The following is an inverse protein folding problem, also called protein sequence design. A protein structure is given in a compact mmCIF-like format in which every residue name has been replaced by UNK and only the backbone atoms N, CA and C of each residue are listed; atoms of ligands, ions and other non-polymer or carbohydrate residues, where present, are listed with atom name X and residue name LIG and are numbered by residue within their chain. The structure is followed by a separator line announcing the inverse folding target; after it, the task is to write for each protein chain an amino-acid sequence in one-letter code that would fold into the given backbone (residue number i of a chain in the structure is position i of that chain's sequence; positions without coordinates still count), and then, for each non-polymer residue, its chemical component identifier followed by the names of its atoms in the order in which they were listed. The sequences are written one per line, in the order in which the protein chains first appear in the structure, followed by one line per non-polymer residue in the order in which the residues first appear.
data_IF_097361586494
#
_entry.id   IF_097361586494
#
_cell.length_a   1.000
_cell.length_b   1.000
_cell.length_c   1.000
_cell.angle_alpha   90.00
_cell.angle_beta   90.00
_cell.angle_gamma   90.00
#
_symmetry.space_group_name_H-M   'P 1'
#
loop_
_entity.id
_entity.type
_entity.pdbx_description
1 polymer ?
#
# COMPACT_ATOMS: atom_id res chain seq x y z
N UNK A 1 30.31 -36.72 -24.99
CA UNK A 1 30.16 -35.90 -25.41
C UNK A 1 29.44 -35.28 -24.88
N UNK A 2 29.47 -33.89 -24.68
CA UNK A 2 28.56 -32.72 -23.54
C UNK A 2 27.40 -32.85 -23.48
N UNK A 3 26.71 -32.81 -22.52
CA UNK A 3 25.18 -32.54 -21.82
C UNK A 3 24.76 -31.03 -22.21
N UNK A 4 24.40 -30.77 -23.06
CA UNK A 4 24.48 -29.03 -22.82
C UNK A 4 23.19 -28.47 -21.70
N UNK A 5 23.61 -27.39 -20.38
CA UNK A 5 22.91 -27.10 -19.91
C UNK A 5 21.86 -26.39 -20.18
N UNK A 6 20.53 -26.79 -20.14
CA UNK A 6 19.18 -26.34 -20.40
C UNK A 6 18.91 -25.05 -19.68
N UNK A 7 19.23 -23.97 -20.10
CA UNK A 7 19.41 -22.92 -18.83
C UNK A 7 18.08 -21.97 -18.51
N UNK A 8 17.36 -22.27 -17.30
CA UNK A 8 16.12 -21.59 -16.92
C UNK A 8 15.82 -20.40 -16.98
N UNK A 9 15.36 -19.95 -18.16
CA UNK A 9 15.10 -18.93 -18.42
C UNK A 9 13.98 -18.10 -18.10
N UNK A 10 13.08 -19.14 -17.08
CA UNK A 10 11.37 -18.92 -17.71
C UNK A 10 11.43 -18.34 -15.64
N UNK A 11 12.31 -19.21 -15.03
CA UNK A 11 11.91 -18.71 -13.54
C UNK A 11 12.52 -17.01 -13.47
N UNK A 12 12.77 -16.36 -14.01
CA UNK A 12 13.28 -15.06 -13.99
C UNK A 12 11.80 -14.32 -14.00
N UNK A 13 11.29 -14.49 -15.35
CA UNK A 13 9.76 -13.84 -15.90
C UNK A 13 9.01 -14.50 -14.88
N UNK A 14 8.53 -15.24 -14.34
CA UNK A 14 7.15 -15.41 -13.29
C UNK A 14 7.59 -14.54 -11.88
N UNK A 15 8.98 -14.75 -11.46
CA UNK A 15 9.77 -13.92 -10.30
C UNK A 15 9.27 -12.62 -10.13
N UNK A 16 10.02 -11.73 -11.57
CA UNK A 16 9.25 -10.44 -12.07
C UNK A 16 7.48 -9.99 -11.56
N UNK A 17 6.91 -10.67 -12.00
CA UNK A 17 5.55 -11.37 -12.23
C UNK A 17 5.25 -10.81 -10.51
N UNK A 18 5.28 -11.67 -9.99
CA UNK A 18 4.60 -12.06 -8.28
C UNK A 18 5.41 -10.63 -7.95
N UNK A 19 6.40 -10.26 -7.96
CA UNK A 19 6.89 -8.84 -7.13
C UNK A 19 5.97 -7.57 -7.58
N UNK A 20 5.24 -7.98 -8.67
CA UNK A 20 4.55 -6.80 -8.99
C UNK A 20 3.50 -6.39 -9.10
N UNK A 21 2.92 -7.87 -8.72
CA UNK A 21 1.64 -8.27 -7.72
C UNK A 21 1.14 -8.23 -6.46
N UNK A 22 2.52 -8.25 -5.44
CA UNK A 22 2.64 -8.03 -4.43
C UNK A 22 2.74 -6.26 -4.12
N UNK A 23 3.45 -5.66 -5.00
CA UNK A 23 3.91 -4.06 -5.08
C UNK A 23 2.45 -3.91 -5.28
N UNK A 24 1.54 -4.02 -6.26
CA UNK A 24 0.50 -3.53 -6.72
C UNK A 24 -0.97 -3.85 -5.29
N UNK A 25 -0.50 -5.09 -4.90
CA UNK A 25 -1.40 -5.25 -3.36
C UNK A 25 -1.27 -4.28 -2.13
N UNK A 26 -0.17 -4.14 -2.20
CA UNK A 26 0.40 -3.25 -0.86
C UNK A 26 -0.30 -1.98 -1.36
N UNK A 27 0.05 -1.64 -2.64
CA UNK A 27 -0.43 0.08 -3.40
C UNK A 27 -1.94 0.17 -2.69
N UNK A 28 -2.94 -0.88 -3.35
CA UNK A 28 -4.59 -0.64 -2.53
C UNK A 28 -4.52 -1.33 -1.05
N UNK A 29 -3.60 -1.28 -0.13
CA UNK A 29 -3.80 -1.41 0.90
C UNK A 29 -3.77 0.32 1.56
N UNK A 30 -2.46 0.77 0.60
CA UNK A 30 -2.02 2.12 1.57
C UNK A 30 -2.92 3.37 1.09
N UNK A 31 -3.79 3.32 -0.35
CA UNK A 31 -4.77 3.93 -1.21
C UNK A 31 -6.25 3.61 0.15
N UNK A 32 -6.06 2.71 0.39
CA UNK A 32 -7.35 2.38 1.22
C UNK A 32 -7.58 2.87 2.62
N UNK A 33 -6.18 2.87 2.82
CA UNK A 33 -5.62 3.32 4.23
C UNK A 33 -5.71 5.12 3.97
N UNK A 34 -5.18 5.55 3.20
CA UNK A 34 -5.44 7.05 2.57
C UNK A 34 -6.88 7.59 3.18
N UNK A 35 -7.96 6.62 2.07
CA UNK A 35 -9.16 7.34 2.20
C UNK A 35 -9.97 7.25 3.36
N UNK A 36 -9.86 6.03 4.36
CA UNK A 36 -10.09 5.88 5.38
C UNK A 36 -9.71 7.04 6.33
N UNK A 37 -8.31 7.78 6.51
CA UNK A 37 -7.96 8.66 7.50
C UNK A 37 -8.68 9.94 6.75
N UNK A 38 -8.98 10.20 5.51
CA UNK A 38 -9.19 11.29 4.44
C UNK A 38 -11.04 11.07 5.24
N UNK A 39 -11.48 10.67 5.36
CA UNK A 39 -12.88 10.05 5.67
C UNK A 39 -13.18 10.90 7.03
N UNK A 40 -12.39 10.06 8.22
CA UNK A 40 -12.10 10.38 9.04
C UNK A 40 -11.84 12.06 9.51
N UNK A 41 -11.09 12.25 9.07
CA UNK A 41 -10.42 13.81 9.09
C UNK A 41 -11.36 15.02 8.68
N UNK A 42 -12.18 14.56 7.75
CA UNK A 42 -13.01 14.85 7.30
C UNK A 42 -15.03 14.94 8.01
N UNK A 43 -15.03 13.71 8.75
CA UNK A 43 -15.82 13.74 9.73
C UNK A 43 -15.23 14.25 11.35
N UNK A 44 -14.42 14.03 11.50
CA UNK A 44 -14.24 13.83 13.16
C UNK A 44 -13.33 14.98 13.35
N UNK A 45 -12.00 15.88 12.18
CA UNK A 45 -11.13 17.06 12.04
C UNK A 45 -10.07 16.38 12.98
N UNK A 46 -10.04 15.34 13.29
CA UNK A 46 -8.55 14.41 14.02
C UNK A 46 -8.60 12.64 13.60
N UNK A 47 -7.46 12.25 12.74
CA UNK A 47 -7.67 10.99 13.36
C UNK A 47 -6.89 10.48 14.19
N UNK A 48 -7.61 9.38 14.59
CA UNK A 48 -6.89 8.21 16.04
C UNK A 48 -6.80 7.38 15.94
N UNK A 49 -6.15 6.56 16.16
CA UNK A 49 -5.79 4.59 15.49
C UNK A 49 -6.92 4.10 16.12
N UNK A 50 -7.79 4.84 17.47
CA UNK A 50 -8.87 3.77 17.57
C UNK A 50 -9.90 3.84 16.32
N UNK A 51 -9.93 5.18 15.90
CA UNK A 51 -10.82 5.46 14.45
C UNK A 51 -10.17 4.75 13.33
N UNK A 52 -9.46 3.77 12.63
CA UNK A 52 -9.00 3.31 11.93
C UNK A 52 -8.85 1.53 12.71
N UNK A 53 -9.22 1.27 13.87
CA UNK A 53 -9.31 0.00 14.47
C UNK A 53 -10.60 -0.36 14.53
N UNK A 54 -11.79 0.56 14.66
CA UNK A 54 -12.87 0.52 14.41
C UNK A 54 -13.44 -0.15 12.70
N UNK A 55 -12.56 0.47 11.76
CA UNK A 55 -12.55 0.44 10.88
C UNK A 55 -12.15 -1.13 9.71
N UNK A 56 -11.43 -1.77 10.95
CA UNK A 56 -10.76 -3.08 10.68
C UNK A 56 -9.62 -2.84 10.58
N UNK A 57 -8.90 -1.95 10.81
CA UNK A 57 -7.36 -2.12 10.36
C UNK A 57 -7.26 -3.14 12.10
N UNK A 58 -5.52 -3.45 11.73
CA UNK A 58 -4.96 -3.59 12.92
C UNK A 58 -3.59 -3.09 13.31
N UNK A 59 -3.32 -2.45 14.40
CA UNK A 59 -1.92 -1.96 14.99
C UNK A 59 -1.14 -2.13 14.29
N UNK A 60 -0.61 -3.22 13.50
CA UNK A 60 0.64 -3.85 12.82
C UNK A 60 0.06 -2.97 11.73
N UNK A 61 -0.88 -3.17 10.98
CA UNK A 61 -0.71 -2.72 9.30
C UNK A 61 -0.53 -1.31 9.51
N UNK A 62 -1.48 -0.64 10.38
CA UNK A 62 -1.28 0.94 10.49
C UNK A 62 -0.35 1.59 10.71
N UNK A 63 0.89 1.07 11.66
CA UNK A 63 2.31 1.19 11.03
C UNK A 63 2.99 0.97 9.99
N UNK A 64 2.85 -0.14 10.07
CA UNK A 64 2.96 -0.34 8.04
C UNK A 64 3.10 0.56 7.04
N UNK A 65 1.69 1.02 7.06
CA UNK A 65 1.13 1.60 6.16
C UNK A 65 0.76 3.48 6.02
N UNK A 66 0.68 3.77 7.60
CA UNK A 66 0.36 4.91 7.54
C UNK A 66 1.50 6.29 7.09
N UNK A 67 2.74 5.79 7.18
CA UNK A 67 3.74 6.59 6.58
C UNK A 67 3.35 7.11 5.01
N UNK A 68 3.09 6.24 4.09
CA UNK A 68 3.12 6.44 2.90
C UNK A 68 1.38 6.73 2.59
N UNK A 69 0.42 6.49 3.40
CA UNK A 69 -0.88 6.60 3.03
C UNK A 69 -1.03 8.29 3.81
N UNK A 70 -0.23 9.06 4.69
CA UNK A 70 -0.73 10.35 4.81
C UNK A 70 0.45 10.79 3.70
N UNK A 71 1.66 10.59 3.08
CA UNK A 71 2.11 11.22 2.49
C UNK A 71 0.98 11.48 1.27
N UNK A 72 -0.11 10.29 0.73
CA UNK A 72 -0.79 10.76 -0.61
C UNK A 72 -2.07 11.26 -0.07
N UNK A 73 -2.62 11.34 1.14
CA UNK A 73 -3.56 12.22 1.88
C UNK A 73 -3.16 14.40 1.75
N UNK A 74 -1.74 14.10 2.17
CA UNK A 74 -1.07 15.54 1.86
C UNK A 74 -0.85 15.75 0.51
N UNK A 75 -0.58 15.02 -0.37
CA UNK A 75 -0.35 15.20 -1.76
C UNK A 75 -1.61 15.66 -2.11
N UNK A 76 -2.72 15.06 -1.91
CA UNK A 76 -4.49 15.44 -2.36
C UNK A 76 -4.60 16.50 -1.70
N UNK A 77 -4.45 17.03 -0.85
CA UNK A 77 -4.55 18.40 0.25
C UNK A 77 -4.36 19.16 -0.54
N UNK A 78 -2.87 19.13 -0.82
CA UNK A 78 -2.18 20.22 -1.46
C UNK A 78 -2.39 20.43 -2.99
N UNK A 79 -2.52 19.34 -3.55
CA UNK A 79 -4.04 19.71 -5.13
C UNK A 79 -4.82 20.31 -4.70
N UNK A 80 -6.19 20.16 -3.30
CA UNK A 80 -7.15 20.86 -3.76
C UNK A 80 -7.25 22.57 -3.42
N UNK A 81 -6.03 22.55 -2.61
CA UNK A 81 -5.92 24.07 -2.28
C UNK A 81 -5.33 25.20 -3.40
N UNK A 82 -4.89 24.13 -4.88
CA UNK A 82 -4.15 25.03 -5.73
C UNK A 82 -5.12 25.38 -6.61
#
# INVERSE_FOLDING_TARGET
MQTSPTRNRTGRAGKARAIDAIAAAHEREVERLARDIESIQSASGSVKDEDLLTLGWSLPKIAELAPDALKRVRGRALREMN
#
